data_IF_802168011443
#
_entry.id   IF_802168011443
#
_cell.length_a   1.000
_cell.length_b   1.000
_cell.length_c   1.000
_cell.angle_alpha   90.00
_cell.angle_beta   90.00
_cell.angle_gamma   90.00
#
_symmetry.space_group_name_H-M   'P 1'
#
loop_
_entity.id
_entity.type
_entity.pdbx_description
1 polymer ?
#
# COMPACT_ATOMS: atom_id res chain seq x y z
N UNK A 1 10.55 0.80 52.47
CA UNK A 1 10.07 0.87 50.70
C UNK A 1 10.58 1.12 49.88
N UNK A 2 11.43 2.26 49.92
CA UNK A 2 12.48 2.60 49.29
C UNK A 2 13.47 1.62 48.49
N UNK A 3 13.86 0.62 49.40
CA UNK A 3 14.82 -0.20 48.79
C UNK A 3 14.27 -1.69 48.62
N UNK A 4 12.62 -1.71 48.62
CA UNK A 4 11.79 -2.62 47.56
C UNK A 4 11.82 -2.11 45.84
N UNK A 5 11.78 -0.65 46.10
CA UNK A 5 11.44 -0.39 44.36
C UNK A 5 12.94 -0.09 43.64
N UNK A 6 13.74 -0.22 44.46
CA UNK A 6 15.71 -0.24 44.52
C UNK A 6 15.56 -1.50 43.74
N UNK A 7 15.47 -2.42 44.97
CA UNK A 7 15.83 -4.27 44.40
C UNK A 7 15.24 -4.11 43.25
N UNK A 8 14.03 -4.16 43.22
CA UNK A 8 13.19 -4.66 41.91
C UNK A 8 13.46 -3.56 40.29
N UNK A 9 14.09 -2.44 40.51
CA UNK A 9 14.64 -1.98 39.59
C UNK A 9 15.83 -2.70 39.33
N UNK A 10 16.79 -2.60 40.21
CA UNK A 10 18.19 -3.64 39.73
C UNK A 10 18.11 -4.90 39.25
N UNK A 11 16.64 -5.55 39.59
CA UNK A 11 16.28 -6.39 38.93
C UNK A 11 15.72 -6.71 37.68
N UNK A 12 15.19 -5.44 37.16
CA UNK A 12 14.79 -5.27 35.91
C UNK A 12 15.76 -4.77 34.80
N UNK A 13 16.70 -4.40 35.34
CA UNK A 13 18.21 -3.81 34.98
C UNK A 13 19.06 -4.92 34.23
N UNK A 14 19.10 -5.84 35.18
CA UNK A 14 19.46 -7.33 34.91
C UNK A 14 18.45 -7.84 34.15
N UNK A 15 17.76 -8.36 34.01
CA UNK A 15 16.61 -8.78 32.97
C UNK A 15 16.87 -8.26 31.63
N UNK A 16 16.59 -7.02 31.83
CA UNK A 16 16.59 -5.72 30.46
C UNK A 16 18.49 -6.17 29.91
N UNK A 17 19.52 -6.10 30.29
CA UNK A 17 20.93 -6.55 30.21
C UNK A 17 20.82 -7.22 28.49
N UNK A 18 21.05 -6.55 27.28
CA UNK A 18 21.64 -7.63 26.54
C UNK A 18 20.18 -7.61 25.64
N UNK A 19 19.12 -6.66 25.89
CA UNK A 19 18.40 -6.49 25.12
C UNK A 19 18.11 -5.46 24.33
N UNK A 20 17.40 -4.69 23.57
CA UNK A 20 17.04 -3.62 22.89
C UNK A 20 16.58 -2.82 23.25
N UNK A 21 15.86 -2.73 24.67
CA UNK A 21 15.35 -1.73 25.36
C UNK A 21 16.33 -1.91 26.89
N UNK A 22 16.47 -0.31 27.10
CA UNK A 22 16.74 0.27 28.08
C UNK A 22 16.31 0.82 28.95
N UNK A 23 16.05 0.22 30.14
CA UNK A 23 15.32 0.72 30.99
C UNK A 23 16.30 2.18 31.67
N UNK A 24 15.21 2.98 31.84
CA UNK A 24 15.39 4.49 32.86
C UNK A 24 14.53 4.63 34.19
N UNK A 25 15.26 3.33 34.79
CA UNK A 25 15.09 3.54 35.84
C UNK A 25 15.53 4.10 36.97
N UNK A 26 15.63 5.03 38.11
CA UNK A 26 16.05 5.79 38.87
C UNK A 26 17.28 4.39 39.70
N UNK A 27 18.32 4.55 39.06
CA UNK A 27 19.33 3.75 39.82
C UNK A 27 20.73 4.73 40.22
N UNK A 28 20.82 4.29 41.38
CA UNK A 28 22.25 5.05 42.50
C UNK A 28 23.64 5.16 41.97
N UNK A 29 23.94 5.69 41.27
CA UNK A 29 25.45 6.25 40.61
C UNK A 29 25.36 4.84 39.29
N UNK A 30 26.20 5.64 38.13
CA UNK A 30 26.59 4.48 37.18
C UNK A 30 27.11 3.12 37.18
N UNK A 31 27.90 3.44 38.42
CA UNK A 31 29.04 2.14 38.51
C UNK A 31 27.94 0.79 39.00
N UNK A 32 26.73 0.91 39.81
CA UNK A 32 25.66 0.27 40.15
C UNK A 32 24.86 -0.34 39.33
N UNK A 33 25.02 0.05 38.11
CA UNK A 33 23.90 0.18 36.99
C UNK A 33 24.84 -0.87 35.74
N UNK A 34 26.40 -0.87 35.83
CA UNK A 34 27.14 -1.57 34.95
C UNK A 34 27.14 -2.93 35.67
N UNK A 35 27.13 -3.18 37.42
CA UNK A 35 27.57 -4.48 37.92
C UNK A 35 25.86 -5.21 37.23
N UNK A 36 25.07 -5.02 37.56
CA UNK A 36 23.64 -5.44 37.29
C UNK A 36 23.45 -5.89 35.61
N UNK A 37 23.90 -5.15 34.48
CA UNK A 37 24.09 -5.34 33.61
C UNK A 37 24.99 -6.68 33.13
N UNK A 38 26.26 -6.41 33.83
CA UNK A 38 27.32 -7.45 33.18
C UNK A 38 26.49 -9.02 34.08
N UNK A 39 25.78 -8.98 35.18
CA UNK A 39 25.38 -10.01 35.94
C UNK A 39 24.17 -10.61 34.88
N UNK A 40 23.37 -9.63 34.50
CA UNK A 40 22.31 -9.82 33.20
C UNK A 40 22.73 -10.76 31.84
N UNK A 41 23.45 -9.93 31.80
CA UNK A 41 24.25 -10.80 30.41
C UNK A 41 24.83 -11.78 30.51
N UNK A 42 25.49 -12.44 31.95
CA UNK A 42 25.98 -13.81 32.46
C UNK A 42 24.88 -14.59 32.81
N UNK A 43 23.72 -14.16 33.29
CA UNK A 43 22.86 -15.03 33.51
C UNK A 43 21.88 -15.21 32.34
N UNK A 44 21.49 -14.20 31.06
CA UNK A 44 20.89 -14.22 29.96
C UNK A 44 21.32 -14.37 28.74
N UNK A 45 22.26 -14.18 28.60
CA UNK A 45 22.88 -14.19 27.12
C UNK A 45 22.99 -14.59 25.42
N UNK A 46 22.05 -16.21 26.21
CA UNK A 46 21.57 -17.23 24.94
C UNK A 46 20.37 -17.74 26.07
N UNK A 47 19.80 -17.48 27.12
CA UNK A 47 18.84 -18.17 27.79
C UNK A 47 17.11 -17.09 27.42
N UNK A 48 17.13 -17.19 26.54
CA UNK A 48 15.82 -15.94 26.00
C UNK A 48 14.20 -16.68 26.69
N UNK A 49 14.25 -18.14 27.05
CA UNK A 49 13.29 -18.88 27.09
C UNK A 49 13.14 -18.95 28.64
N UNK A 50 14.10 -19.16 29.75
CA UNK A 50 14.57 -18.70 30.79
C UNK A 50 14.22 -17.37 31.52
N UNK A 51 14.50 -16.10 30.67
CA UNK A 51 14.50 -14.77 30.96
C UNK A 51 13.15 -14.84 30.45
N UNK A 52 12.12 -15.41 29.71
CA UNK A 52 10.76 -15.14 29.46
C UNK A 52 9.87 -15.76 30.38
N UNK A 53 10.63 -16.62 31.05
CA UNK A 53 9.60 -17.52 32.37
C UNK A 53 9.79 -16.58 33.39
N UNK A 54 10.68 -15.86 33.67
CA UNK A 54 11.07 -15.30 34.99
C UNK A 54 10.31 -14.23 34.73
N UNK A 55 10.44 -13.50 33.40
CA UNK A 55 9.53 -12.27 33.15
C UNK A 55 8.33 -12.16 33.46
N UNK A 56 7.33 -13.25 33.06
CA UNK A 56 6.22 -13.68 32.55
C UNK A 56 5.59 -14.04 34.30
N UNK A 57 6.28 -14.86 35.10
CA UNK A 57 6.24 -14.88 36.66
C UNK A 57 6.19 -13.78 37.37
N UNK A 58 7.31 -12.87 37.21
CA UNK A 58 6.95 -11.16 37.50
C UNK A 58 5.85 -10.48 37.18
N UNK A 59 5.26 -10.39 35.84
CA UNK A 59 4.08 -9.84 35.83
C UNK A 59 2.85 -10.72 35.69
N UNK A 60 3.03 -12.05 36.24
CA UNK A 60 1.67 -12.58 36.75
C UNK A 60 1.44 -12.18 38.38
N UNK A 61 2.55 -11.57 39.00
CA UNK A 61 2.06 -11.03 40.40
C UNK A 61 1.46 -10.38 40.74
N UNK A 62 0.69 -9.77 41.64
CA UNK A 62 -0.06 -8.76 41.57
C UNK A 62 0.83 -7.48 42.14
N UNK A 63 1.66 -6.76 41.02
CA UNK A 63 2.48 -5.54 41.58
C UNK A 63 1.61 -4.76 41.65
N UNK A 64 0.38 -3.85 41.80
CA UNK A 64 -0.56 -3.38 41.72
C UNK A 64 0.05 -2.15 42.22
N UNK A 65 0.06 -1.08 41.29
CA UNK A 65 0.09 0.47 41.84
C UNK A 65 1.80 1.14 42.36
N UNK A 66 2.88 -0.14 43.04
CA UNK A 66 4.01 0.18 43.19
C UNK A 66 4.97 0.98 43.05
N UNK A 67 4.83 -0.39 41.39
CA UNK A 67 6.31 -0.57 40.50
C UNK A 67 5.93 -0.55 39.37
N UNK A 68 4.99 0.80 38.41
CA UNK A 68 4.75 0.93 37.37
C UNK A 68 5.50 0.77 36.47
N UNK A 69 6.66 2.22 36.74
CA UNK A 69 7.72 2.21 35.66
C UNK A 69 8.61 0.63 35.29
N UNK A 70 8.70 0.17 36.63
CA UNK A 70 9.49 -1.51 36.60
C UNK A 70 8.52 -2.12 35.67
N UNK A 71 7.49 -2.28 35.74
CA UNK A 71 6.12 -2.84 35.30
C UNK A 71 6.37 -2.69 33.70
N UNK A 72 6.36 -1.80 33.15
CA UNK A 72 6.37 -1.00 31.82
C UNK A 72 7.52 -1.48 31.24
N UNK A 73 9.09 -1.39 31.82
CA UNK A 73 10.05 -1.69 31.35
C UNK A 73 10.31 -3.02 31.21
N UNK A 74 9.23 -3.99 32.21
CA UNK A 74 9.21 -5.81 31.88
C UNK A 74 8.54 -5.57 30.39
N UNK A 75 7.38 -5.25 30.37
CA UNK A 75 6.58 -5.37 29.28
C UNK A 75 7.35 -4.91 27.81
N UNK A 76 7.94 -3.65 28.02
CA UNK A 76 8.93 -3.38 26.62
C UNK A 76 10.03 -5.37 26.31
N UNK A 77 10.54 -5.24 27.53
CA UNK A 77 11.62 -6.20 27.34
C UNK A 77 10.92 -7.73 27.06
N UNK A 78 9.74 -8.46 27.99
CA UNK A 78 9.13 -9.01 26.85
C UNK A 78 8.47 -9.58 25.92
N UNK A 79 8.55 -8.12 25.16
CA UNK A 79 7.94 -7.84 24.15
C UNK A 79 9.11 -7.75 22.89
N UNK A 80 10.43 -7.72 23.11
CA UNK A 80 11.27 -7.88 22.55
C UNK A 80 11.56 -9.28 22.76
N UNK A 81 12.02 -10.02 23.31
CA UNK A 81 12.01 -11.62 23.97
C UNK A 81 10.75 -11.85 22.28
N UNK A 82 9.86 -11.70 23.38
CA UNK A 82 8.30 -12.25 21.89
C UNK A 82 8.68 -12.05 20.41
N UNK A 83 9.50 -11.09 19.91
CA UNK A 83 9.51 -10.37 18.51
C UNK A 83 10.74 -11.46 18.56
N UNK A 84 11.64 -11.95 18.94
CA UNK A 84 12.81 -12.83 18.82
C UNK A 84 12.33 -14.14 18.40
N UNK A 85 11.18 -14.65 18.81
CA UNK A 85 10.15 -16.10 18.98
C UNK A 85 9.43 -15.80 17.71
N UNK A 86 9.27 -14.92 17.04
CA UNK A 86 8.00 -14.43 15.90
C UNK A 86 6.97 -14.38 16.60
N UNK A 87 6.84 -14.55 18.18
CA UNK A 87 5.65 -14.43 18.87
C UNK A 87 4.87 -12.61 18.45
N UNK A 88 4.89 -12.11 17.37
CA UNK A 88 4.33 -11.27 16.85
C UNK A 88 3.00 -10.45 17.68
N UNK A 89 1.90 -11.19 17.73
CA UNK A 89 0.73 -10.94 18.95
C UNK A 89 0.94 -10.95 20.23
N UNK A 90 1.65 -11.63 20.36
CA UNK A 90 1.74 -11.72 22.13
C UNK A 90 3.28 -10.55 22.14
N UNK A 91 3.44 -10.19 21.92
CA UNK A 91 5.15 -8.96 21.58
C UNK A 91 4.04 -7.42 21.45
N UNK A 92 2.64 -7.80 20.64
CA UNK A 92 1.57 -6.42 21.01
C UNK A 92 0.86 -6.62 22.00
N UNK A 93 0.60 -7.71 22.30
CA UNK A 93 -0.13 -7.69 23.40
C UNK A 93 0.58 -7.50 24.93
N UNK A 94 2.00 -8.03 25.08
CA UNK A 94 2.79 -7.33 26.27
C UNK A 94 2.52 -5.73 25.84
N UNK A 95 2.64 -5.24 25.08
CA UNK A 95 3.03 -3.62 24.74
C UNK A 95 1.53 -2.80 25.28
N UNK A 96 0.57 -3.53 24.37
CA UNK A 96 -1.30 -2.94 24.88
C UNK A 96 -1.42 -2.90 25.80
N UNK A 97 -1.10 -3.39 27.39
CA UNK A 97 -0.71 -3.79 28.62
C UNK A 97 -0.28 -2.89 29.40
N UNK A 98 0.54 -1.80 28.53
CA UNK A 98 1.09 -0.33 29.40
C UNK A 98 -0.24 0.74 29.58
N UNK A 99 -0.31 1.29 30.49
CA UNK A 99 -1.23 2.05 30.89
C UNK A 99 -0.48 3.72 30.18
N UNK A 100 -0.60 3.98 28.83
CA UNK A 100 -0.32 4.78 28.11
C UNK A 100 -0.92 6.21 28.22
N UNK A 101 -2.43 6.31 28.25
CA UNK A 101 -3.02 7.28 28.57
C UNK A 101 -3.51 7.84 30.06
N UNK A 102 -3.02 7.19 31.20
CA UNK A 102 -3.40 6.91 32.52
C UNK A 102 -2.12 7.60 32.91
N UNK A 103 -1.21 7.42 32.51
CA UNK A 103 0.34 7.68 32.72
C UNK A 103 0.73 9.32 32.59
N UNK A 104 1.13 10.02 33.54
CA UNK A 104 1.21 11.72 33.35
C UNK A 104 3.03 11.61 33.37
N UNK A 105 3.54 10.48 33.79
CA UNK A 105 5.43 10.24 33.62
C UNK A 105 5.64 10.02 32.41
N UNK A 106 5.00 9.52 31.27
CA UNK A 106 5.64 8.60 30.39
C UNK A 106 5.59 9.84 28.95
N UNK A 107 6.40 10.74 28.61
CA UNK A 107 6.41 11.84 27.69
C UNK A 107 5.64 11.83 25.90
N UNK A 108 4.64 12.68 25.61
CA UNK A 108 4.27 12.21 24.43
C UNK A 108 5.16 11.86 23.07
N UNK A 109 6.06 11.65 23.08
CA UNK A 109 7.08 11.20 22.24
C UNK A 109 7.56 9.57 22.57
N UNK A 110 7.68 9.10 23.71
CA UNK A 110 7.61 8.07 24.12
C UNK A 110 6.09 6.96 23.59
N UNK A 111 5.06 8.03 24.43
CA UNK A 111 3.74 7.21 24.03
C UNK A 111 3.40 7.00 22.41
N UNK A 112 3.90 7.66 21.30
CA UNK A 112 3.82 7.77 19.93
C UNK A 112 5.16 6.38 19.56
N UNK A 113 6.23 6.36 20.34
CA UNK A 113 6.84 5.18 19.63
C UNK A 113 6.17 3.86 20.36
N UNK A 114 5.96 3.74 21.57
CA UNK A 114 5.38 2.58 21.71
C UNK A 114 3.68 2.31 20.87
N UNK A 115 3.16 3.28 20.63
CA UNK A 115 2.10 2.93 20.07
C UNK A 115 1.98 3.01 18.38
N UNK A 116 3.52 3.07 17.64
CA UNK A 116 3.83 3.15 16.32
C UNK A 116 4.77 1.20 16.44
N UNK A 117 4.87 1.21 17.41
CA UNK A 117 5.12 -0.39 17.80
C UNK A 117 4.37 -1.09 17.89
N UNK A 118 3.50 -0.90 18.54
CA UNK A 118 2.09 -1.75 18.51
C UNK A 118 1.56 -2.09 17.41
N UNK A 119 1.15 -0.93 16.18
CA UNK A 119 0.86 -0.93 14.81
C UNK A 119 1.89 -1.72 14.30
N UNK A 120 2.93 -1.96 14.34
CA UNK A 120 4.14 -2.33 13.29
C UNK A 120 3.68 -4.11 13.68
N UNK A 121 3.34 -4.53 15.05
CA UNK A 121 3.89 -5.47 15.73
C UNK A 121 2.10 -6.43 15.11
N UNK A 122 1.04 -5.72 15.31
CA UNK A 122 -0.23 -5.78 14.61
C UNK A 122 -0.64 -5.89 13.40
N UNK A 123 -0.04 -5.36 12.45
CA UNK A 123 0.40 -5.35 10.64
C UNK A 123 1.10 -6.53 10.49
N UNK A 124 2.05 -7.17 11.30
CA UNK A 124 2.82 -8.53 10.54
C UNK A 124 1.53 -9.69 11.25
N UNK A 125 1.25 -9.47 12.63
CA UNK A 125 0.33 -10.39 12.38
C UNK A 125 -1.22 -10.69 11.29
N UNK A 126 -1.17 -9.59 11.08
CA UNK A 126 -2.68 -9.29 9.80
C UNK A 126 -3.47 -9.09 10.60
N UNK A 127 -3.67 -8.25 11.83
CA UNK A 127 -4.65 -7.91 12.96
C UNK A 127 -4.85 -6.47 12.90
N UNK A 128 -5.19 -5.96 11.33
CA UNK A 128 -5.15 -4.65 10.32
C UNK A 128 -6.31 -3.38 11.49
N UNK A 129 -7.63 -4.09 12.12
CA UNK A 129 -8.61 -3.70 12.75
C UNK A 129 -8.03 -3.34 13.92
N UNK A 130 -6.82 -3.49 14.80
CA UNK A 130 -6.63 -3.26 16.10
C UNK A 130 -5.20 -1.97 15.66
N UNK A 131 -4.72 -2.31 14.47
CA UNK A 131 -3.48 -1.59 14.31
C UNK A 131 -3.99 -0.38 13.87
N UNK A 132 -4.96 -0.32 13.11
CA UNK A 132 -5.99 1.34 12.92
C UNK A 132 -6.39 1.64 14.33
N UNK A 133 -6.50 1.16 15.20
CA UNK A 133 -7.11 1.55 16.49
C UNK A 133 -6.07 2.21 17.16
N UNK A 134 -4.20 1.74 17.28
CA UNK A 134 -3.59 2.35 17.77
C UNK A 134 -2.87 3.43 16.90
N UNK A 135 -2.77 3.48 15.30
CA UNK A 135 -2.49 4.62 14.75
C UNK A 135 -3.50 5.54 14.77
N UNK A 136 -4.73 5.52 14.74
CA UNK A 136 -5.30 6.55 15.29
C UNK A 136 -4.63 7.36 16.18
N UNK A 137 -4.33 6.78 17.27
CA UNK A 137 -4.10 6.95 18.68
C UNK A 137 -2.89 7.90 17.95
N UNK A 138 -1.94 7.29 17.69
CA UNK A 138 -0.51 7.48 17.07
C UNK A 138 -0.51 8.91 16.20
N UNK A 139 -1.39 9.34 15.35
CA UNK A 139 -1.82 10.25 14.51
C UNK A 139 -2.10 11.84 15.53
N UNK A 140 -2.64 11.42 16.74
CA UNK A 140 -2.51 12.70 17.51
C UNK A 140 -1.34 13.09 17.86
N UNK A 141 -0.20 12.27 18.18
CA UNK A 141 1.23 12.93 18.70
C UNK A 141 2.21 13.15 17.67
N UNK A 142 1.83 12.59 16.20
CA UNK A 142 2.85 12.89 15.65
C UNK A 142 4.16 13.91 15.25
N UNK A 143 2.39 15.12 15.80
CA UNK A 143 3.75 16.54 15.59
C UNK A 143 4.34 16.73 17.26
N UNK A 144 4.68 15.97 17.97
CA UNK A 144 5.40 16.18 19.18
C UNK A 144 7.12 15.46 18.50
N UNK A 145 7.02 14.73 17.94
CA UNK A 145 8.30 13.76 17.64
C UNK A 145 9.08 14.42 16.67
N UNK A 146 10.49 14.42 17.05
CA UNK A 146 11.29 14.58 15.94
C UNK A 146 12.05 14.16 15.87
N UNK A 147 12.18 12.81 15.89
CA UNK A 147 12.74 11.21 15.90
C UNK A 147 12.16 10.94 14.30
N UNK A 148 13.33 10.88 13.38
CA UNK A 148 13.25 10.75 11.69
C UNK A 148 12.72 9.28 11.93
N UNK A 149 13.35 8.17 12.89
CA UNK A 149 13.28 6.85 12.79
C UNK A 149 10.89 6.55 13.10
N UNK A 150 11.14 7.20 13.82
CA UNK A 150 9.60 6.92 14.58
C UNK A 150 8.58 7.59 13.47
N UNK A 151 9.12 8.90 13.01
CA UNK A 151 8.29 9.67 12.05
C UNK A 151 8.23 8.42 10.70
N UNK A 152 9.29 7.90 10.17
CA UNK A 152 9.53 7.33 8.76
C UNK A 152 8.97 5.62 9.27
N UNK A 153 8.63 5.09 10.53
CA UNK A 153 7.67 4.28 11.22
C UNK A 153 6.58 4.32 11.19
N UNK A 154 6.08 5.99 11.65
CA UNK A 154 4.55 6.24 11.29
C UNK A 154 4.16 5.70 10.04
N UNK A 155 4.89 6.64 8.54
CA UNK A 155 4.73 6.56 7.58
C UNK A 155 4.51 5.73 7.19
N UNK A 156 5.74 4.56 7.25
CA UNK A 156 5.59 3.01 5.81
C UNK A 156 4.12 2.54 7.03
N UNK A 157 3.96 2.58 8.39
CA UNK A 157 2.79 1.98 8.95
C UNK A 157 1.16 2.63 8.46
N UNK A 158 1.45 3.83 7.88
CA UNK A 158 0.13 4.44 7.05
C UNK A 158 -0.27 3.66 5.73
N UNK A 159 0.98 3.31 4.95
CA UNK A 159 1.32 3.29 3.58
C UNK A 159 0.45 1.44 3.88
N UNK A 160 1.27 0.36 4.59
CA UNK A 160 0.72 -0.49 5.23
C UNK A 160 -0.93 -0.75 5.35
N UNK A 161 -1.01 0.30 6.36
CA UNK A 161 -2.74 0.12 6.85
C UNK A 161 -3.55 0.74 5.63
N UNK A 162 -2.81 1.68 4.54
CA UNK A 162 -3.84 1.84 3.51
C UNK A 162 -3.86 0.68 2.78
N UNK A 163 -2.99 -0.22 2.69
CA UNK A 163 -2.82 -1.32 1.35
C UNK A 163 -4.09 -2.38 2.39
N UNK A 164 -3.69 -2.80 3.55
CA UNK A 164 -4.60 -3.56 4.05
C UNK A 164 -6.12 -3.22 4.01
N UNK A 165 -6.78 -2.27 4.08
CA UNK A 165 -7.63 -1.22 4.11
C UNK A 165 -7.93 -0.98 2.56
N UNK A 166 -7.46 -1.81 1.26
CA UNK A 166 -7.76 -2.14 0.30
C UNK A 166 -8.06 -0.58 -0.88
N UNK A 167 -7.44 0.31 0.26
CA UNK A 167 -7.12 1.86 -0.38
C UNK A 167 -5.87 2.20 -1.37
N UNK A 168 -5.94 1.08 -2.17
CA UNK A 168 -4.37 0.95 -2.84
C UNK A 168 -4.11 2.00 -3.73
N UNK A 169 -4.51 2.93 -4.09
CA UNK A 169 -4.34 3.85 -4.73
C UNK A 169 -3.43 4.92 -4.02
N UNK A 170 -3.96 5.29 -2.55
CA UNK A 170 -3.26 5.76 -1.59
C UNK A 170 -1.78 5.26 -1.10
N UNK A 171 -2.12 3.95 -0.75
CA UNK A 171 -1.14 3.35 -0.33
C UNK A 171 -0.01 3.19 -1.90
N UNK A 172 -0.23 2.91 -2.90
CA UNK A 172 0.91 3.24 -3.92
C UNK A 172 1.73 4.90 -3.77
N UNK A 173 0.84 5.66 -3.22
CA UNK A 173 1.39 7.07 -3.45
C UNK A 173 2.14 7.08 -2.52
N UNK A 174 1.95 6.61 -1.17
CA UNK A 174 2.89 6.67 0.12
C UNK A 174 4.13 5.90 -0.22
N UNK A 175 3.65 4.40 -0.47
CA UNK A 175 4.97 3.90 -0.61
C UNK A 175 5.98 4.35 -2.08
N UNK A 176 5.50 4.84 -2.73
CA UNK A 176 6.55 5.28 -4.19
C UNK A 176 7.27 7.00 -3.35
N UNK A 177 6.47 7.79 -2.70
CA UNK A 177 7.05 8.91 -1.55
C UNK A 177 8.02 8.29 -0.69
N UNK A 178 7.86 7.21 0.64
CA UNK A 178 8.89 6.79 0.83
C UNK A 178 9.81 6.06 0.00
N UNK A 179 9.75 5.40 -0.71
CA UNK A 179 10.94 4.75 -1.56
C UNK A 179 11.90 5.77 -2.06
N UNK A 180 11.94 7.27 -1.93
CA UNK A 180 12.74 8.23 -2.62
C UNK A 180 13.86 8.61 -1.29
N UNK A 181 13.52 8.27 0.03
CA UNK A 181 14.02 8.64 1.08
C UNK A 181 15.51 7.62 1.66
N UNK A 182 16.54 8.52 1.30
CA UNK A 182 17.84 8.10 1.62
C UNK A 182 18.25 7.43 3.03
N UNK A 183 17.80 8.26 3.94
CA UNK A 183 17.57 7.32 4.89
C UNK A 183 17.21 5.53 5.47
N UNK A 184 16.80 5.42 4.30
CA UNK A 184 16.66 3.60 3.96
C UNK A 184 17.52 3.11 3.36
N UNK A 185 17.72 1.76 3.81
CA UNK A 185 18.57 0.96 3.33
C UNK A 185 17.97 0.64 1.70
N UNK A 186 19.05 0.44 0.65
CA UNK A 186 18.69 0.69 -0.58
C UNK A 186 17.41 -0.63 -1.09
N UNK A 187 17.89 -1.92 -0.40
CA UNK A 187 17.18 -2.99 -0.46
C UNK A 187 15.23 -2.60 0.09
N UNK A 188 15.24 -2.28 1.14
CA UNK A 188 14.10 -1.36 1.58
C UNK A 188 13.17 -0.49 0.73
N UNK A 189 14.28 -0.39 0.16
CA UNK A 189 13.79 1.40 -1.04
C UNK A 189 13.28 0.76 -1.84
N UNK A 190 13.51 -0.57 -2.26
CA UNK A 190 13.10 -0.99 -3.79
C UNK A 190 12.17 -1.71 -3.49
N UNK A 191 11.78 -2.61 -1.82
CA UNK A 191 10.87 -3.13 -1.43
C UNK A 191 9.67 -2.19 -1.56
N UNK A 192 9.60 -0.72 -1.29
CA UNK A 192 8.85 0.06 -0.87
C UNK A 192 8.45 0.25 -2.45
N UNK A 193 9.34 0.78 -3.54
CA UNK A 193 8.94 0.84 -4.82
C UNK A 193 7.96 -0.51 -5.46
N UNK A 194 8.09 -1.51 -5.29
CA UNK A 194 7.74 -3.05 -5.37
C UNK A 194 6.18 -2.92 -5.13
N UNK A 195 6.11 -2.93 -3.97
CA UNK A 195 4.74 -1.96 -2.87
C UNK A 195 4.03 -1.31 -3.53
N UNK A 196 4.74 -0.22 -3.96
CA UNK A 196 3.82 0.88 -5.15
C UNK A 196 3.76 0.46 -6.55
N UNK A 197 3.95 -0.17 -6.99
CA UNK A 197 3.61 -1.11 -8.52
C UNK A 197 2.67 -2.20 -7.86
N UNK A 198 2.63 -2.50 -6.74
CA UNK A 198 1.79 -3.90 -6.51
C UNK A 198 0.44 -2.80 -6.40
N UNK A 199 0.62 -2.00 -5.76
CA UNK A 199 -0.82 -1.30 -4.78
C UNK A 199 -1.40 -0.53 -6.32
N UNK A 200 -0.87 -0.27 -7.02
CA UNK A 200 -0.95 0.75 -8.09
C UNK A 200 -1.86 -0.14 -9.24
N UNK A 201 -1.29 -1.12 -9.35
CA UNK A 201 -1.87 -2.13 -10.52
C UNK A 201 -3.64 -2.60 -9.63
N UNK A 202 -2.99 -3.25 -8.35
CA UNK A 202 -4.44 -3.06 -7.66
C UNK A 202 -5.63 -2.28 -7.60
N UNK A 203 -4.86 -0.94 -7.32
CA UNK A 203 -5.98 0.14 -7.80
C UNK A 203 -7.35 -0.05 -8.63
N UNK A 204 -8.79 0.29 -7.86
CA UNK A 204 -9.46 0.33 -8.81
C UNK A 204 -9.45 1.30 -10.06
N UNK A 205 -9.99 1.26 -11.25
CA UNK A 205 -9.75 1.73 -12.43
C UNK A 205 -9.48 3.18 -12.25
N UNK A 206 -9.07 4.41 -12.73
CA UNK A 206 -9.68 5.64 -12.15
C UNK A 206 -8.58 6.32 -12.49
N UNK A 207 -8.87 8.19 -12.74
CA UNK A 207 -7.88 9.09 -12.36
C UNK A 207 -6.60 9.18 -11.88
N UNK A 208 -6.96 8.85 -10.43
CA UNK A 208 -5.38 9.15 -9.74
C UNK A 208 -5.04 7.50 -10.02
N UNK A 209 -5.49 6.14 -10.17
CA UNK A 209 -4.49 5.18 -10.52
C UNK A 209 -4.11 6.08 -12.00
N UNK A 210 -4.34 6.16 -12.75
CA UNK A 210 -3.53 6.27 -14.04
C UNK A 210 -2.40 7.52 -13.66
N UNK A 211 -2.65 8.53 -12.99
CA UNK A 211 -1.11 9.30 -12.57
C UNK A 211 -0.28 8.69 -11.84
N UNK A 212 -0.92 7.77 -11.01
CA UNK A 212 0.50 7.32 -10.34
C UNK A 212 0.88 6.03 -11.65
N UNK A 213 0.15 5.33 -11.87
CA UNK A 213 1.00 4.14 -13.28
C UNK A 213 1.87 4.89 -14.08
N UNK A 214 1.29 6.17 -14.54
CA UNK A 214 2.21 7.30 -15.69
C UNK A 214 3.70 7.95 -14.51
N UNK A 215 3.43 7.65 -13.50
CA UNK A 215 4.46 8.25 -12.54
C UNK A 215 5.67 6.66 -12.33
N UNK A 216 5.06 5.87 -12.06
CA UNK A 216 6.09 4.80 -11.78
C UNK A 216 6.60 4.46 -13.03
N UNK A 217 5.70 4.33 -14.33
CA UNK A 217 6.64 3.66 -15.27
C UNK A 217 7.46 4.65 -16.10
N UNK A 218 7.74 6.28 -15.26
CA UNK A 218 8.70 6.96 -15.56
C UNK A 218 10.23 6.52 -14.38
N UNK A 219 9.37 6.20 -13.11
CA UNK A 219 10.79 5.89 -12.39
C UNK A 219 11.72 4.90 -13.41
N UNK A 220 12.79 5.16 -13.37
CA UNK A 220 13.67 3.97 -14.15
C UNK A 220 14.36 3.36 -13.04
N UNK A 221 13.79 3.01 -11.90
CA UNK A 221 13.98 2.33 -10.86
C UNK A 221 13.20 0.47 -10.82
N UNK A 222 11.83 1.32 -11.44
CA UNK A 222 10.87 0.04 -11.97
C UNK A 222 11.22 -0.67 -13.01
N UNK A 223 12.43 -0.24 -14.21
CA UNK A 223 12.58 -0.90 -15.12
C UNK A 223 13.98 -1.82 -14.66
N UNK A 224 14.93 -1.25 -13.73
CA UNK A 224 16.35 -1.85 -13.52
C UNK A 224 16.19 -2.82 -12.71
N UNK A 225 15.60 -2.07 -11.16
CA UNK A 225 15.85 -2.87 -10.54
C UNK A 225 14.71 -3.94 -9.77
N UNK A 226 13.15 -4.00 -10.41
CA UNK A 226 12.08 -4.99 -10.08
C UNK A 226 12.16 -5.99 -10.95
N UNK A 227 11.29 -7.40 -10.58
CA UNK A 227 11.12 -8.16 -11.65
C UNK A 227 11.01 -7.66 -12.94
N UNK A 228 11.17 -8.14 -14.17
CA UNK A 228 10.51 -7.86 -15.31
C UNK A 228 8.64 -7.82 -15.50
N UNK A 229 8.15 -8.78 -14.55
CA UNK A 229 6.85 -8.92 -14.90
C UNK A 229 6.03 -7.46 -14.46
N UNK A 230 6.56 -7.11 -12.59
CA UNK A 230 6.18 -6.42 -12.69
C UNK A 230 5.88 -4.39 -13.41
N UNK A 231 7.08 -4.60 -14.27
CA UNK A 231 7.36 -3.58 -15.12
C UNK A 231 6.61 -3.85 -16.67
N UNK A 232 6.48 -4.87 -16.77
CA UNK A 232 5.52 -5.28 -17.52
C UNK A 232 4.21 -5.29 -17.81
N UNK A 233 3.59 -5.58 -16.51
CA UNK A 233 2.17 -5.24 -15.93
C UNK A 233 2.07 -3.77 -15.91
N UNK A 234 2.51 -3.29 -15.10
CA UNK A 234 2.63 -1.71 -15.18
C UNK A 234 2.42 -0.93 -16.56
N UNK A 235 3.29 -1.68 -17.61
CA UNK A 235 3.05 -0.54 -18.74
C UNK A 235 1.75 -1.12 -19.54
N UNK A 236 1.55 -2.46 -19.28
CA UNK A 236 -0.25 -2.71 -19.85
C UNK A 236 -0.79 -2.24 -19.35
N UNK A 237 -1.27 -2.08 -17.90
CA UNK A 237 -1.95 -1.16 -17.20
C UNK A 237 -2.24 0.32 -17.55
N UNK A 238 -1.10 0.59 -17.52
CA UNK A 238 -0.58 2.33 -18.24
C UNK A 238 -1.44 2.35 -19.97
N UNK A 239 -1.16 1.34 -20.60
CA UNK A 239 -1.19 1.75 -22.25
C UNK A 239 -2.73 1.13 -22.61
N UNK A 240 -3.14 0.51 -21.08
CA UNK A 240 -4.45 -0.02 -21.97
C UNK A 240 -4.36 -1.41 -22.55
N UNK A 241 -3.13 -2.04 -22.47
CA UNK A 241 -3.56 -3.48 -23.08
C UNK A 241 -4.08 -4.45 -22.64
N UNK A 242 -4.51 -5.19 -23.08
CA UNK A 242 -4.75 -6.60 -22.64
C UNK A 242 -3.80 -7.41 -21.67
N UNK A 243 -4.00 -7.86 -20.84
CA UNK A 243 -3.48 -8.42 -19.56
C UNK A 243 -4.28 -10.08 -19.83
N UNK A 244 -3.44 -10.72 -20.10
CA UNK A 244 -3.68 -12.73 -20.29
C UNK A 244 -3.64 -13.02 -19.42
N UNK A 245 -4.16 -14.12 -19.01
CA UNK A 245 -4.20 -15.01 -17.82
C UNK A 245 -2.98 -15.23 -17.69
N UNK A 246 -2.26 -15.95 -18.09
CA UNK A 246 -0.45 -16.22 -17.73
C UNK A 246 -0.11 -15.07 -16.97
N UNK A 247 -0.36 -13.89 -17.28
CA UNK A 247 0.70 -12.77 -16.64
C UNK A 247 -0.40 -12.58 -15.75
N UNK A 248 -1.68 -12.71 -15.49
CA UNK A 248 -2.31 -12.42 -14.02
C UNK A 248 -1.87 -13.34 -12.80
N UNK A 249 -1.54 -15.10 -13.43
CA UNK A 249 -1.14 -15.32 -12.79
C UNK A 249 0.46 -15.52 -12.27
N UNK A 250 1.03 -14.76 -13.15
CA UNK A 250 2.72 -14.74 -12.33
C UNK A 250 2.21 -13.44 -11.85
N UNK A 251 1.82 -12.34 -11.69
CA UNK A 251 1.46 -11.23 -10.96
C UNK A 251 0.74 -11.63 -9.22
N UNK A 252 0.02 -12.64 -9.33
CA UNK A 252 -0.93 -13.30 -8.37
C UNK A 252 0.21 -14.00 -7.20
N UNK A 253 1.04 -14.81 -7.87
CA UNK A 253 2.32 -15.10 -7.05
C UNK A 253 2.85 -14.51 -6.21
N UNK A 254 3.19 -12.88 -6.45
CA UNK A 254 4.16 -12.50 -5.71
C UNK A 254 2.92 -11.11 -4.50
N UNK A 255 1.89 -11.67 -4.71
CA UNK A 255 0.50 -10.48 -3.50
C UNK A 255 0.81 -11.20 -2.62
N UNK A 256 0.93 -10.59 -1.44
CA UNK A 256 0.73 -10.65 0.07
C UNK A 256 -0.75 -11.33 0.04
N UNK A 257 -1.05 -12.30 1.34
CA UNK A 257 -2.46 -12.87 1.58
C UNK A 257 -3.00 -11.96 2.18
N UNK A 258 -3.16 -10.65 2.58
CA UNK A 258 -4.40 -9.96 2.59
C UNK A 258 -4.50 -8.88 1.08
N UNK A 259 -3.85 -9.22 0.55
CA UNK A 259 -4.05 -8.31 -1.28
C UNK A 259 -5.15 -9.68 -2.12
N UNK A 260 -4.91 -10.70 -1.85
CA UNK A 260 -5.73 -12.21 -1.86
C UNK A 260 -6.66 -12.05 -1.71
N UNK A 261 -7.56 -11.09 -1.62
CA UNK A 261 -8.94 -10.57 -0.94
C UNK A 261 -10.12 -11.32 -2.04
N UNK A 262 -10.98 -11.74 -1.46
CA UNK A 262 -12.34 -12.54 -2.30
C UNK A 262 -13.40 -11.33 -2.13
N UNK A 263 -13.47 -11.00 -3.23
CA UNK A 263 -14.73 -9.74 -3.53
C UNK A 263 -16.24 -10.29 -3.66
N UNK A 264 -17.02 -9.86 -3.33
CA UNK A 264 -18.39 -10.26 -3.17
C UNK A 264 -18.52 -9.94 -4.94
N UNK A 265 -19.23 -11.26 -5.32
CA UNK A 265 -19.51 -12.02 -6.39
C UNK A 265 -18.27 -13.37 -7.32
N UNK A 266 -17.42 -13.80 -6.25
CA UNK A 266 -16.16 -14.28 -6.43
C UNK A 266 -15.17 -13.92 -7.13
N UNK A 267 -13.54 -14.75 -7.34
CA UNK A 267 -12.66 -14.16 -7.53
C UNK A 267 -11.87 -13.31 -6.46
N UNK A 268 -10.80 -13.14 -6.92
CA UNK A 268 -9.41 -11.89 -6.45
C UNK A 268 -9.83 -11.00 -6.18
N UNK A 269 -9.73 -9.62 -5.17
CA UNK A 269 -9.14 -8.29 -5.74
C UNK A 269 -8.53 -8.29 -7.27
N UNK A 270 -7.42 -8.73 -7.33
CA UNK A 270 -6.91 -8.71 -8.46
C UNK A 270 -7.58 -8.93 -9.89
N UNK A 271 -8.34 -9.86 -9.77
CA UNK A 271 -8.54 -10.56 -11.28
C UNK A 271 -10.06 -9.98 -11.79
N UNK A 272 -10.87 -9.50 -10.61
CA UNK A 272 -11.83 -7.61 -11.06
C UNK A 272 -11.00 -6.79 -11.33
N UNK A 273 -10.08 -6.27 -11.30
CA UNK A 273 -9.20 -5.23 -11.26
C UNK A 273 -8.77 -5.19 -12.93
N UNK A 274 -8.11 -6.56 -12.86
CA UNK A 274 -7.77 -6.72 -14.64
C UNK A 274 -9.33 -7.32 -15.32
N UNK A 275 -10.18 -7.83 -15.21
CA UNK A 275 -11.40 -8.06 -15.73
C UNK A 275 -11.78 -6.35 -16.00
N UNK A 276 -12.05 -5.57 -15.08
CA UNK A 276 -12.62 -4.50 -15.63
C UNK A 276 -11.36 -3.46 -16.74
N UNK A 277 -10.35 -3.63 -16.28
CA UNK A 277 -8.94 -3.39 -17.01
C UNK A 277 -9.15 -3.52 -18.37
N UNK A 278 -8.98 -5.08 -18.80
CA UNK A 278 -9.65 -5.70 -20.02
C UNK A 278 -10.49 -5.03 -20.90
N UNK A 279 -12.01 -5.24 -20.06
CA UNK A 279 -13.10 -4.47 -20.97
C UNK A 279 -12.70 -3.39 -21.64
N UNK A 280 -11.90 -2.10 -21.01
CA UNK A 280 -11.35 -1.13 -21.17
C UNK A 280 -10.17 -0.96 -22.71
N UNK A 281 -9.49 -2.09 -22.09
CA UNK A 281 -8.46 -2.29 -23.36
C UNK A 281 -8.75 -2.84 -24.70
N UNK A 282 -10.56 -3.63 -24.38
CA UNK A 282 -10.80 -3.79 -25.93
C UNK A 282 -11.43 -2.72 -26.60
N UNK A 283 -12.03 -1.70 -26.26
CA UNK A 283 -12.55 -0.56 -26.49
C UNK A 283 -11.09 0.27 -27.37
N UNK A 284 -10.11 0.02 -27.36
CA UNK A 284 -8.76 0.33 -27.99
C UNK A 284 -8.41 -0.63 -28.97
N UNK A 285 -9.46 -1.77 -29.24
CA UNK A 285 -8.82 -2.76 -30.26
C UNK A 285 -10.35 -3.19 -31.34
N UNK A 286 -11.56 -2.76 -30.53
CA UNK A 286 -13.06 -2.92 -31.17
C UNK A 286 -13.52 -2.28 -31.42
N UNK A 287 -14.36 -1.98 -32.52
CA UNK A 287 -15.52 -1.28 -32.66
C UNK A 287 -16.43 -1.31 -31.62
N UNK A 288 -16.69 -2.49 -32.07
CA UNK A 288 -17.61 -3.39 -31.55
C UNK A 288 -17.15 -5.10 -31.11
N UNK A 289 -17.65 -5.77 -29.65
CA UNK A 289 -17.26 -6.85 -29.63
C UNK A 289 -19.30 -7.74 -28.97
N UNK A 290 -18.80 -8.97 -29.62
CA UNK A 290 -20.19 -10.29 -28.79
C UNK A 290 -19.76 -10.45 -27.68
N UNK A 291 -20.73 -10.61 -26.60
CA UNK A 291 -20.60 -11.13 -25.51
C UNK A 291 -19.73 -12.13 -24.90
N UNK A 292 -19.82 -13.03 -25.91
CA UNK A 292 -19.11 -14.25 -25.90
C UNK A 292 -17.72 -14.33 -26.15
N UNK A 293 -17.02 -13.77 -27.26
CA UNK A 293 -15.97 -13.47 -27.17
C UNK A 293 -15.58 -12.09 -26.09
N UNK A 294 -16.11 -11.29 -25.45
CA UNK A 294 -15.28 -10.30 -24.19
C UNK A 294 -16.01 -11.49 -23.16
N UNK A 295 -16.47 -12.43 -22.81
CA UNK A 295 -16.37 -13.89 -21.72
C UNK A 295 -14.65 -13.76 -21.95
N UNK A 296 -14.86 -15.02 -23.11
CA UNK A 296 -13.54 -15.50 -23.63
C UNK A 296 -12.30 -14.53 -23.11
N UNK A 297 -12.61 -13.49 -23.82
CA UNK A 297 -10.99 -12.26 -23.27
C UNK A 297 -11.10 -12.44 -22.03
N UNK A 298 -12.54 -12.43 -20.77
CA UNK A 298 -12.00 -11.94 -19.57
C UNK A 298 -12.56 -13.44 -18.65
N UNK A 299 -12.35 -14.43 -19.37
CA UNK A 299 -12.51 -16.00 -18.09
C UNK A 299 -13.67 -15.75 -17.63
N UNK A 300 -14.80 -15.02 -18.10
CA UNK A 300 -16.40 -15.00 -17.88
C UNK A 300 -17.32 -16.02 -19.04
N UNK A 301 -18.33 -16.01 -18.25
CA UNK A 301 -19.74 -16.36 -18.86
C UNK A 301 -20.21 -14.67 -19.70
N UNK A 302 -20.82 -15.03 -20.80
CA UNK A 302 -21.55 -14.27 -21.46
C UNK A 302 -22.59 -12.88 -20.28
N UNK A 303 -22.99 -13.61 -19.59
CA UNK A 303 -24.05 -12.83 -19.01
C UNK A 303 -23.14 -11.89 -18.40
N UNK A 304 -21.77 -12.46 -17.20
CA UNK A 304 -21.12 -11.74 -16.35
C UNK A 304 -20.21 -11.05 -17.44
N UNK A 305 -19.88 -10.92 -18.75
CA UNK A 305 -19.66 -10.36 -19.22
C UNK A 305 -20.26 -8.49 -19.78
N UNK A 306 -21.20 -9.37 -20.22
CA UNK A 306 -22.31 -8.16 -19.98
C UNK A 306 -22.64 -7.19 -18.91
N UNK A 307 -23.09 -8.00 -17.56
CA UNK A 307 -23.27 -7.02 -16.63
C UNK A 307 -22.15 -6.47 -15.92
N UNK A 308 -21.26 -6.97 -16.33
CA UNK A 308 -19.98 -5.91 -15.82
C UNK A 308 -19.73 -5.14 -16.54
N UNK A 309 -19.62 -5.18 -18.27
CA UNK A 309 -19.86 -3.68 -19.31
C UNK A 309 -21.03 -2.99 -18.72
N UNK A 310 -21.92 -3.20 -18.66
CA UNK A 310 -23.28 -2.42 -18.25
C UNK A 310 -22.82 -1.73 -16.93
N UNK A 311 -22.41 -2.34 -15.61
CA UNK A 311 -22.17 -1.18 -14.29
C UNK A 311 -21.00 -0.48 -14.45
N UNK A 312 -20.06 -0.78 -15.69
CA UNK A 312 -19.05 0.19 -15.88
C UNK A 312 -19.29 1.32 -17.25
N UNK A 313 -20.50 1.17 -17.63
CA UNK A 313 -20.96 2.54 -18.11
C UNK A 313 -22.16 2.89 -17.52
N UNK A 314 -22.50 2.34 -16.83
CA UNK A 314 -23.68 3.18 -15.51
C UNK A 314 -22.82 4.29 -14.35
N UNK A 315 -21.25 3.87 -14.18
CA UNK A 315 -20.59 4.37 -13.50
C UNK A 315 -19.52 5.37 -14.25
N UNK A 316 -20.05 5.98 -15.44
CA UNK A 316 -19.27 6.39 -16.82
C UNK A 316 -17.91 6.15 -17.26
N UNK A 317 -17.23 5.33 -16.44
CA UNK A 317 -15.65 4.47 -16.33
C UNK A 317 -15.61 3.48 -17.58
N UNK A 318 -16.40 3.23 -18.77
CA UNK A 318 -16.70 3.01 -19.72
C UNK A 318 -17.50 3.34 -20.73
N UNK A 319 -17.27 3.82 -21.65
CA UNK A 319 -17.44 4.89 -23.03
C UNK A 319 -18.12 3.84 -24.06
N UNK A 320 -19.23 3.02 -23.97
CA UNK A 320 -19.91 2.56 -24.79
C UNK A 320 -21.57 2.27 -24.43
N UNK A 321 -21.93 1.50 -25.67
CA UNK A 321 -23.65 0.82 -25.63
C UNK A 321 -23.59 -0.21 -25.74
N UNK A 322 -24.97 -1.19 -25.54
CA UNK A 322 -25.19 -2.42 -25.11
C UNK A 322 -26.31 -2.46 -26.28
N UNK A 323 -26.12 -3.15 -27.31
CA UNK A 323 -27.32 -3.56 -27.97
C UNK A 323 -27.78 -5.10 -27.48
N UNK A 324 -28.74 -4.96 -26.91
CA UNK A 324 -29.23 -6.36 -26.19
C UNK A 324 -29.64 -7.02 -27.33
N UNK A 325 -30.81 -7.02 -28.10
CA UNK A 325 -31.42 -7.97 -29.05
C UNK A 325 -30.25 -8.72 -29.81
N UNK A 326 -28.73 -8.10 -30.18
CA UNK A 326 -27.63 -8.36 -30.99
C UNK A 326 -26.96 -9.26 -29.69
N UNK A 327 -26.77 -9.07 -28.71
CA UNK A 327 -25.52 -9.21 -27.47
C UNK A 327 -24.27 -8.48 -27.99
N UNK A 328 -24.00 -7.53 -28.71
CA UNK A 328 -23.02 -6.62 -28.93
C UNK A 328 -22.71 -4.98 -28.31
N UNK A 329 -21.92 -5.57 -27.71
CA UNK A 329 -21.32 -4.33 -27.01
C UNK A 329 -20.50 -3.21 -28.08
N UNK A 330 -20.93 -2.39 -27.94
CA UNK A 330 -20.53 -0.83 -29.24
C UNK A 330 -19.25 -0.08 -28.43
N UNK A 331 -18.32 0.09 -28.55
CA UNK A 331 -17.44 0.92 -27.84
C UNK A 331 -17.47 2.08 -28.93
N UNK A 332 -17.58 3.43 -28.18
CA UNK A 332 -17.29 5.04 -28.15
C UNK A 332 -15.84 4.97 -29.30
N UNK A 333 -16.03 5.44 -30.42
CA UNK A 333 -14.87 5.38 -31.21
C UNK A 333 -14.29 7.10 -30.51
N UNK A 334 -12.98 6.51 -29.79
CA UNK A 334 -12.04 8.00 -29.53
C UNK A 334 -11.55 8.48 -31.10
N UNK A 335 -11.05 9.65 -30.82
CA UNK A 335 -10.63 10.44 -32.31
C UNK A 335 -9.28 10.68 -31.51
N UNK A 336 -8.46 10.27 -32.33
CA UNK A 336 -6.93 10.14 -32.15
C UNK A 336 -5.84 11.45 -31.37
N UNK A 337 -7.20 12.46 -31.22
CA UNK A 337 -6.34 14.22 -30.69
C UNK A 337 -7.22 14.51 -29.56
N UNK A 338 -7.62 12.92 -28.88
CA UNK A 338 -8.12 13.33 -27.28
C UNK A 338 -7.07 12.85 -26.08
N UNK A 339 -6.24 13.02 -27.12
CA UNK A 339 -4.20 13.14 -25.82
C UNK A 339 -4.23 14.38 -25.50
N UNK A 340 -4.92 15.23 -25.62
CA UNK A 340 -4.74 16.30 -25.09
C UNK A 340 -5.70 16.64 -23.88
N UNK A 341 -5.14 16.79 -22.72
CA UNK A 341 -5.61 16.74 -20.96
C UNK A 341 -7.18 16.62 -21.06
N UNK A 342 -7.90 17.02 -21.58
CA UNK A 342 -8.72 16.49 -20.84
C UNK A 342 -10.26 15.10 -20.93
N UNK A 343 -9.54 13.86 -21.85
CA UNK A 343 -9.45 12.68 -21.93
C UNK A 343 -9.02 11.84 -20.53
N UNK A 344 -7.94 12.81 -20.42
CA UNK A 344 -6.95 11.88 -19.04
C UNK A 344 -7.21 12.82 -18.00
N UNK A 345 -7.98 14.15 -17.87
CA UNK A 345 -8.49 15.34 -17.45
C UNK A 345 -9.98 15.26 -16.69
N UNK A 346 -11.02 14.65 -17.41
CA UNK A 346 -12.02 14.39 -16.95
C UNK A 346 -11.27 13.25 -15.19
N UNK A 347 -10.61 13.94 -14.49
CA UNK A 347 -9.64 12.86 -13.48
C UNK A 347 -9.79 13.48 -12.31
N UNK A 348 -9.70 15.06 -12.16
CA UNK A 348 -9.79 16.14 -10.99
C UNK A 348 -11.33 16.92 -10.81
N UNK A 349 -12.33 16.58 -9.61
CA UNK A 349 -13.02 17.67 -9.39
C UNK A 349 -12.55 18.90 -8.88
N UNK A 350 -12.64 19.53 -9.87
CA UNK A 350 -12.63 21.29 -9.91
C UNK A 350 -13.67 21.52 -10.83
N UNK A 351 -14.64 21.73 -10.19
CA UNK A 351 -16.34 22.19 -10.73
C UNK A 351 -16.98 22.67 -11.54
N UNK A 352 -16.00 21.65 -13.16
CA UNK A 352 -16.67 21.77 -13.74
C UNK A 352 -18.17 20.48 -14.13
N UNK A 353 -19.17 21.21 -14.27
CA UNK A 353 -20.32 20.67 -14.39
C UNK A 353 -20.30 19.75 -15.42
N UNK A 354 -20.85 18.40 -14.24
CA UNK A 354 -20.85 17.21 -15.20
C UNK A 354 -21.96 17.33 -16.32
N UNK A 355 -21.73 17.84 -17.70
CA UNK A 355 -22.68 18.06 -18.76
C UNK A 355 -22.50 16.08 -18.58
N UNK A 356 -23.50 15.01 -18.29
CA UNK A 356 -23.65 13.63 -18.99
C UNK A 356 -23.65 13.72 -20.33
N UNK A 357 -23.38 13.83 -21.23
CA UNK A 357 -23.28 13.53 -22.50
C UNK A 357 -23.74 12.36 -22.89
N UNK A 358 -24.86 12.53 -23.42
CA UNK A 358 -25.48 11.22 -23.53
C UNK A 358 -24.44 10.32 -24.52
N UNK A 359 -23.96 9.28 -24.53
CA UNK A 359 -23.13 8.33 -25.64
C UNK A 359 -23.54 8.07 -26.80
N UNK A 360 -24.38 8.84 -27.86
CA UNK A 360 -24.80 8.65 -29.08
C UNK A 360 -23.99 7.89 -30.09
N UNK A 361 -24.80 6.78 -30.84
CA UNK A 361 -24.23 6.34 -32.04
C UNK A 361 -23.80 7.25 -32.71
N UNK A 362 -22.26 6.84 -33.06
CA UNK A 362 -21.68 7.94 -33.91
C UNK A 362 -21.87 7.59 -35.11
N UNK A 363 -22.12 8.39 -36.21
CA UNK A 363 -22.75 8.20 -37.25
C UNK A 363 -21.35 7.65 -38.02
N UNK A 364 -21.60 6.59 -39.53
CA UNK A 364 -21.05 6.51 -40.39
C UNK A 364 -20.15 7.70 -41.12
N UNK A 365 -20.76 8.71 -41.01
CA UNK A 365 -20.23 9.95 -41.72
C UNK A 365 -19.21 10.79 -40.92
N UNK A 366 -19.86 10.77 -39.35
CA UNK A 366 -18.71 11.77 -38.64
C UNK A 366 -17.24 10.85 -38.05
N UNK A 367 -17.22 9.43 -38.65
CA UNK A 367 -16.54 8.46 -38.37
C UNK A 367 -15.14 8.99 -39.42
N UNK A 368 -15.74 9.01 -40.98
CA UNK A 368 -15.22 9.19 -41.85
C UNK A 368 -14.98 10.78 -41.94
N UNK A 369 -15.55 11.78 -41.66
CA UNK A 369 -14.58 13.04 -41.61
C UNK A 369 -13.73 12.98 -40.45
N UNK A 370 -13.59 12.27 -39.45
CA UNK A 370 -12.63 12.05 -38.58
C UNK A 370 -11.67 11.85 -38.95
N UNK A 371 -11.80 10.72 -39.72
CA UNK A 371 -10.19 9.89 -40.74
C UNK A 371 -10.22 10.49 -41.91
N UNK A 372 -10.89 11.62 -42.19
CA UNK A 372 -10.12 12.70 -43.11
C UNK A 372 -8.80 13.84 -42.33
N UNK A 373 -10.02 14.21 -41.41
CA UNK A 373 -9.12 14.99 -40.43
C UNK A 373 -7.81 14.33 -40.04
N UNK A 374 -7.62 12.96 -39.35
CA UNK A 374 -6.48 12.50 -39.05
C UNK A 374 -5.78 11.99 -40.21
N UNK A 375 -6.11 11.68 -41.21
CA UNK A 375 -4.94 11.47 -42.57
C UNK A 375 -4.20 13.04 -42.86
N UNK A 376 -5.58 13.92 -43.08
CA UNK A 376 -4.88 15.35 -43.41
C UNK A 376 -3.26 16.25 -42.44
N UNK A 377 -3.89 15.85 -41.24
CA UNK A 377 -3.05 15.75 -40.24
C UNK A 377 -1.66 15.10 -39.92
N UNK A 378 -1.45 14.39 -40.41
CA UNK A 378 -0.15 13.43 -40.79
C UNK A 378 0.26 13.57 -41.86
N UNK A 379 -0.60 13.98 -43.44
CA UNK A 379 0.22 14.79 -44.19
C UNK A 379 0.85 16.13 -44.08
N UNK A 380 0.36 16.81 -43.05
CA UNK A 380 1.13 18.38 -42.66
C UNK A 380 1.97 18.18 -41.73
N UNK A 381 2.21 16.93 -41.10
CA UNK A 381 2.84 16.80 -39.81
C UNK A 381 4.55 16.21 -41.01
N UNK A 382 4.01 15.19 -41.88
CA UNK A 382 5.13 14.71 -42.64
C UNK A 382 5.41 15.90 -43.78
N UNK A 383 5.00 16.92 -44.52
CA UNK A 383 5.38 17.86 -45.08
C UNK A 383 5.82 18.70 -44.43
N UNK A 384 5.96 19.07 -42.80
CA UNK A 384 6.55 19.55 -42.17
C UNK A 384 8.04 19.23 -41.44
N UNK A 385 8.25 17.73 -41.46
CA UNK A 385 9.28 17.31 -41.18
C UNK A 385 10.45 17.00 -42.26
N UNK A 386 9.56 16.77 -43.71
CA UNK A 386 10.47 17.17 -44.90
C UNK A 386 11.26 18.63 -44.96
N UNK A 387 10.14 19.44 -44.60
CA UNK A 387 10.74 20.77 -45.07
C UNK A 387 11.55 21.27 -44.06
N UNK A 388 11.42 20.92 -42.48
CA UNK A 388 12.31 20.81 -41.48
C UNK A 388 14.03 20.01 -41.34
N UNK A 389 13.78 19.11 -42.75
CA UNK A 389 15.29 18.19 -42.87
C UNK A 389 15.41 18.95 -44.09
N UNK A 390 14.72 20.14 -45.22
CA UNK A 390 15.72 20.32 -46.36
C UNK A 390 15.33 19.36 -47.75
N UNK A 391 14.74 18.37 -47.29
CA UNK A 391 14.72 17.60 -48.64
C UNK A 391 14.11 17.87 -49.53
N UNK A 392 13.30 19.21 -49.63
CA UNK A 392 12.38 19.60 -50.71
C UNK A 392 13.11 21.31 -50.81
N UNK A 393 13.68 21.89 -51.71
CA UNK A 393 13.68 22.72 -52.18
C UNK A 393 12.65 23.70 -52.45
N UNK A 394 12.47 24.74 -51.63
CA UNK A 394 11.73 26.06 -51.69
C UNK A 394 11.42 26.67 -53.17
#
# INVERSE_FOLDING_TARGET
MVVGRRVLGDFVTALAAGTDYRPTLAAEADDDRAKWDAAGLAAFADRDDVRREVVEGVLAGDLAGWCEEQTTALRHVLSGILQRDEDWLGAARALMRIPLDGSRIVSDEEKLAVYIKIVRLLLECGESGAAQTYFSRASLLIHTSKDKETQLAYRLSQARLLDFAARFAEAAQKYHEISFNSAIAEEDRIQMLSSAVTTSILAPAGPQRSRILASLNRDERVQTSLPAHLSTMLRKMLLEYIVRPEEVHEFERGLEDHQRAIVEGGGTVLERAVREHNVNACAQVYDNIGFDGLGALLGVDATSAESMSRRMIEQGRLRAWIDQPLGLLYFESRPSHDTDADAQGTAGGLGIEHVEKEVEPVTWTERWDDRIRATSLKVESVAQQIQARGLVKA
#
